data_IF_019249151417
#
_entry.id   IF_019249151417
#
_cell.length_a   1.000
_cell.length_b   1.000
_cell.length_c   1.000
_cell.angle_alpha   90.00
_cell.angle_beta   90.00
_cell.angle_gamma   90.00
#
_symmetry.space_group_name_H-M   'P 1'
#
loop_
_entity.id
_entity.type
_entity.pdbx_description
1 polymer ?
#
# COMPACT_ATOMS: atom_id res chain seq x y z
N UNK A 1 15.06 14.15 -5.94
CA UNK A 1 13.71 15.02 -6.98
C UNK A 1 13.13 13.33 -7.25
N UNK A 2 11.82 13.51 -6.86
CA UNK A 2 10.78 12.33 -6.78
C UNK A 2 10.06 12.83 -8.00
N UNK A 3 10.15 11.78 -8.98
CA UNK A 3 9.97 12.70 -10.89
C UNK A 3 8.32 11.87 -10.12
N UNK A 4 7.46 12.46 -9.91
CA UNK A 4 6.13 11.88 -10.83
C UNK A 4 6.01 10.67 -11.52
N UNK A 5 5.22 9.41 -11.62
CA UNK A 5 5.60 8.60 -12.56
C UNK A 5 4.41 9.11 -13.60
N UNK A 6 5.23 9.36 -14.84
CA UNK A 6 4.91 9.99 -15.57
C UNK A 6 3.85 9.11 -16.32
N UNK A 7 2.43 8.81 -16.83
CA UNK A 7 1.97 7.66 -17.19
C UNK A 7 1.59 7.72 -18.42
N UNK A 8 2.50 7.50 -19.52
CA UNK A 8 2.37 7.54 -20.91
C UNK A 8 1.17 6.20 -21.08
N UNK A 9 0.06 6.86 -22.10
CA UNK A 9 -0.81 5.48 -22.45
C UNK A 9 -0.29 4.59 -23.43
N UNK A 10 -0.47 3.39 -23.05
CA UNK A 10 -0.10 1.95 -23.72
C UNK A 10 0.03 2.18 -24.75
N UNK A 11 1.30 1.73 -25.34
CA UNK A 11 1.44 1.28 -26.69
C UNK A 11 1.79 2.79 -27.57
N UNK A 12 1.85 4.14 -27.13
CA UNK A 12 2.44 5.28 -27.20
C UNK A 12 3.37 5.07 -27.89
N UNK A 13 4.19 6.56 -28.72
CA UNK A 13 5.39 6.70 -29.16
C UNK A 13 6.23 6.90 -27.58
N UNK A 14 5.70 7.20 -26.62
CA UNK A 14 6.69 7.87 -25.61
C UNK A 14 6.81 6.64 -24.78
N UNK A 15 5.76 6.28 -24.91
CA UNK A 15 5.34 4.61 -23.77
C UNK A 15 6.47 3.61 -24.27
N UNK A 16 6.53 3.22 -25.49
CA UNK A 16 7.66 2.48 -26.41
C UNK A 16 9.43 2.61 -26.34
N UNK A 17 9.28 3.82 -26.16
CA UNK A 17 10.68 4.29 -26.13
C UNK A 17 10.89 4.17 -24.54
N UNK A 18 10.55 4.47 -23.78
CA UNK A 18 10.38 4.16 -22.23
C UNK A 18 10.46 3.05 -22.09
N UNK A 19 9.54 1.71 -22.85
CA UNK A 19 9.61 0.62 -22.05
C UNK A 19 11.26 0.09 -23.19
N UNK A 20 11.69 0.61 -24.22
CA UNK A 20 13.21 0.00 -24.52
C UNK A 20 14.06 0.68 -23.74
N UNK A 21 14.30 1.80 -22.89
CA UNK A 21 15.34 2.26 -21.98
C UNK A 21 14.89 1.19 -20.69
N UNK A 22 13.87 1.26 -20.21
CA UNK A 22 13.46 -0.23 -19.23
C UNK A 22 14.26 -1.23 -19.33
N UNK A 23 13.45 -1.99 -20.82
CA UNK A 23 14.56 -3.11 -21.47
C UNK A 23 15.87 -3.25 -21.42
N UNK A 24 16.35 -2.08 -21.98
CA UNK A 24 17.99 -1.56 -22.07
C UNK A 24 19.22 -2.02 -21.10
N UNK A 25 18.12 -1.51 -19.70
CA UNK A 25 18.40 -1.34 -18.52
C UNK A 25 18.52 -2.57 -17.46
N UNK A 26 18.31 -3.80 -18.29
CA UNK A 26 17.97 -5.15 -17.83
C UNK A 26 19.31 -6.09 -18.11
N UNK A 27 19.99 -6.76 -17.11
CA UNK A 27 21.04 -6.92 -17.61
C UNK A 27 21.20 -8.43 -18.26
N UNK A 28 21.57 -8.52 -19.27
CA UNK A 28 21.23 -9.58 -20.41
C UNK A 28 22.37 -10.85 -19.76
N UNK A 29 21.58 -11.83 -19.39
CA UNK A 29 21.90 -13.11 -19.09
C UNK A 29 22.96 -13.81 -19.87
N UNK A 30 23.18 -13.40 -21.07
CA UNK A 30 23.68 -13.86 -21.56
C UNK A 30 25.22 -13.29 -21.83
N UNK A 31 24.90 -11.79 -20.95
CA UNK A 31 26.72 -11.50 -20.76
C UNK A 31 27.15 -11.62 -19.00
N UNK A 32 28.35 -12.37 -19.13
CA UNK A 32 28.44 -12.82 -17.68
C UNK A 32 28.76 -11.52 -16.76
N UNK A 33 29.94 -10.72 -17.24
CA UNK A 33 29.91 -9.33 -16.67
C UNK A 33 28.59 -8.73 -15.87
N UNK A 34 28.16 -8.51 -16.53
CA UNK A 34 26.44 -7.63 -16.59
C UNK A 34 25.55 -8.13 -15.41
N UNK A 35 25.66 -10.00 -15.91
CA UNK A 35 25.10 -10.71 -14.44
C UNK A 35 25.19 -11.09 -13.19
N UNK A 36 26.65 -10.73 -12.78
CA UNK A 36 27.51 -10.99 -12.07
C UNK A 36 27.21 -9.70 -10.90
N UNK A 37 27.42 -8.36 -11.91
CA UNK A 37 26.99 -7.15 -11.55
C UNK A 37 25.78 -6.80 -10.92
N UNK A 38 24.78 -7.62 -11.53
CA UNK A 38 23.34 -7.62 -11.03
C UNK A 38 23.04 -8.17 -9.71
N UNK A 39 23.78 -9.35 -9.39
CA UNK A 39 23.76 -10.32 -8.62
C UNK A 39 24.46 -9.74 -7.64
N UNK A 40 25.15 -8.91 -7.66
CA UNK A 40 25.99 -8.44 -6.56
C UNK A 40 25.44 -7.33 -5.92
N UNK A 41 24.58 -6.17 -6.89
CA UNK A 41 23.44 -5.59 -6.28
C UNK A 41 22.28 -5.89 -5.11
N UNK A 42 22.32 -7.46 -5.53
CA UNK A 42 20.93 -8.35 -4.44
C UNK A 42 19.58 -7.82 -4.81
N UNK A 43 18.55 -8.49 -4.27
CA UNK A 43 17.20 -7.97 -4.88
C UNK A 43 17.00 -6.62 -4.16
N UNK A 44 16.76 -5.49 -4.66
CA UNK A 44 16.27 -4.06 -4.08
C UNK A 44 15.57 -4.51 -2.56
N UNK A 45 15.60 -3.78 -1.72
CA UNK A 45 14.58 -4.43 -0.57
C UNK A 45 13.35 -4.40 -1.33
N UNK A 46 12.27 -5.47 -0.91
CA UNK A 46 11.19 -5.00 -1.31
C UNK A 46 10.10 -3.87 -0.14
N UNK A 47 10.24 -2.73 -0.43
CA UNK A 47 8.72 -2.25 -0.11
C UNK A 47 8.31 -2.82 1.34
N UNK A 48 8.01 -2.40 2.51
CA UNK A 48 7.46 -3.05 3.36
C UNK A 48 6.12 -3.31 2.87
N UNK A 49 5.37 -4.52 3.14
CA UNK A 49 3.99 -4.66 2.48
C UNK A 49 3.30 -3.89 3.90
N UNK A 50 2.61 -2.72 3.51
CA UNK A 50 1.89 -1.92 4.64
C UNK A 50 0.17 -2.00 4.47
N UNK A 51 -0.59 -2.14 5.06
CA UNK A 51 -1.48 -2.25 5.41
C UNK A 51 -2.35 -1.18 5.84
N UNK A 52 -3.46 -0.31 5.70
CA UNK A 52 -4.37 0.42 6.37
C UNK A 52 -5.10 -0.32 7.15
N UNK A 53 -4.87 -0.08 8.33
CA UNK A 53 -5.87 -0.34 9.59
C UNK A 53 -7.15 0.99 10.44
N UNK A 54 -8.25 1.27 10.18
CA UNK A 54 -9.19 2.17 10.44
C UNK A 54 -9.02 2.48 11.89
N UNK A 55 -9.34 3.71 12.02
CA UNK A 55 -9.10 4.08 13.97
C UNK A 55 -10.69 4.07 14.05
N UNK A 56 -10.96 2.58 14.24
CA UNK A 56 -12.73 3.07 14.72
C UNK A 56 -12.43 1.50 15.70
N UNK A 57 -13.72 1.76 16.61
CA UNK A 57 -14.00 0.29 17.77
C UNK A 57 -13.08 0.01 18.67
N UNK A 58 -12.75 -0.95 18.40
CA UNK A 58 -11.93 -1.39 19.79
C UNK A 58 -10.22 -0.90 19.43
N UNK A 59 -9.90 -0.42 17.98
CA UNK A 59 -8.60 0.00 17.47
C UNK A 59 -8.86 1.44 17.06
N UNK A 60 -9.79 2.28 17.80
CA UNK A 60 -10.33 3.93 17.79
C UNK A 60 -8.82 4.60 18.09
N UNK A 61 -7.86 4.44 18.63
CA UNK A 61 -6.49 4.79 19.02
C UNK A 61 -5.36 4.20 18.53
N UNK A 62 -4.44 5.11 17.90
CA UNK A 62 -2.93 4.37 16.91
C UNK A 62 -2.07 4.11 18.19
N UNK A 63 -2.32 4.22 19.76
CA UNK A 63 -1.65 3.82 20.40
C UNK A 63 -2.30 1.98 20.64
N UNK A 64 -3.22 1.72 20.25
CA UNK A 64 -3.83 0.72 20.77
C UNK A 64 -3.39 -0.29 19.59
N UNK A 65 -3.39 0.11 18.40
CA UNK A 65 -2.76 0.04 17.53
C UNK A 65 -1.52 -0.91 17.71
N UNK A 66 -1.09 0.03 18.25
CA UNK A 66 0.71 -0.06 18.58
C UNK A 66 0.88 -1.58 19.65
N UNK A 67 -0.16 -1.22 20.63
CA UNK A 67 0.18 -2.26 21.49
C UNK A 67 -0.08 -3.95 20.99
N UNK A 68 -0.86 -3.60 20.26
CA UNK A 68 -1.60 -4.88 19.56
C UNK A 68 -1.35 -5.38 18.51
N UNK A 69 -0.50 -4.75 17.60
CA UNK A 69 0.46 -4.92 16.57
C UNK A 69 1.82 -5.19 17.25
N UNK A 70 2.15 -4.77 18.11
CA UNK A 70 3.40 -5.31 19.09
C UNK A 70 4.30 -4.50 18.02
N UNK A 71 3.81 -2.87 17.37
CA UNK A 71 4.63 -2.27 17.00
C UNK A 71 5.75 -1.27 17.95
N UNK A 72 7.01 -1.25 17.80
CA UNK A 72 8.44 -0.37 18.12
C UNK A 72 7.75 0.93 18.63
N UNK A 73 6.86 1.81 17.44
CA UNK A 73 6.47 3.21 17.48
C UNK A 73 4.96 3.46 17.44
N UNK A 74 4.40 4.61 17.83
CA UNK A 74 3.14 4.60 17.64
C UNK A 74 3.18 4.60 15.91
N UNK A 75 2.05 4.36 15.25
CA UNK A 75 1.85 4.66 13.77
C UNK A 75 1.23 5.57 13.39
N UNK A 76 1.89 6.07 12.28
CA UNK A 76 1.31 7.60 12.07
C UNK A 76 -0.41 7.56 11.79
N UNK A 77 -1.26 8.37 11.84
CA UNK A 77 -2.36 8.97 11.73
C UNK A 77 -2.58 9.56 10.26
N UNK A 78 -3.58 9.06 9.52
CA UNK A 78 -3.32 9.74 7.85
C UNK A 78 -4.82 9.26 7.99
N UNK A 79 -5.51 10.11 6.89
CA UNK A 79 -7.19 10.63 6.53
C UNK A 79 -6.81 9.90 5.06
N UNK A 80 -8.20 9.34 5.16
CA UNK A 80 -8.67 9.23 3.68
C UNK A 80 -10.51 9.16 3.54
N UNK A 81 -10.81 9.16 2.49
CA UNK A 81 -12.02 9.20 1.88
C UNK A 81 -12.53 7.56 1.75
N UNK A 82 -13.80 7.36 2.46
CA UNK A 82 -14.17 5.80 2.52
C UNK A 82 -15.83 5.99 1.77
N UNK A 83 -16.08 4.84 0.76
CA UNK A 83 -16.95 4.75 0.66
C UNK A 83 -18.36 3.59 1.75
N UNK A 84 -18.79 3.82 1.85
CA UNK A 84 -19.20 3.23 2.70
C UNK A 84 -20.21 1.31 2.23
N UNK A 85 -19.90 0.10 2.88
CA UNK A 85 -20.00 -1.01 2.53
C UNK A 85 -21.62 -1.61 2.06
N UNK A 86 -22.38 -0.40 2.22
CA UNK A 86 -24.00 -0.75 2.49
C UNK A 86 -24.58 0.05 0.86
N UNK A 87 -23.50 0.90 0.62
CA UNK A 87 -24.83 1.82 -0.54
C UNK A 87 -23.53 1.25 -1.81
N UNK A 88 -24.86 -0.18 -2.92
CA UNK A 88 -24.49 0.18 -4.23
C UNK A 88 -24.75 0.84 -4.75
N UNK A 89 -25.02 2.60 -4.82
CA UNK A 89 -24.98 3.42 -5.95
C UNK A 89 -25.28 5.08 -5.31
N UNK A 90 -24.97 5.47 -6.53
CA UNK A 90 -23.78 6.10 -7.01
C UNK A 90 -23.63 7.99 -6.37
N UNK A 91 -24.39 8.01 -5.17
CA UNK A 91 -24.62 9.46 -4.46
C UNK A 91 -23.90 9.21 -3.41
N UNK A 92 -22.77 8.06 -3.03
CA UNK A 92 -22.62 7.80 -1.61
C UNK A 92 -21.70 9.01 -1.10
N UNK A 93 -22.22 9.50 0.26
CA UNK A 93 -21.55 10.25 1.08
C UNK A 93 -19.89 9.84 0.98
N UNK A 94 -18.93 10.38 0.27
CA UNK A 94 -17.78 10.09 1.08
C UNK A 94 -17.14 10.47 2.57
N UNK A 95 -17.10 9.76 3.52
CA UNK A 95 -16.67 10.09 4.59
C UNK A 95 -15.29 10.26 4.79
N UNK A 96 -15.01 11.41 5.24
CA UNK A 96 -13.24 11.47 5.94
C UNK A 96 -13.20 10.04 7.11
N UNK A 97 -12.58 9.38 6.77
CA UNK A 97 -11.86 8.76 8.35
C UNK A 97 -10.15 8.89 8.19
N UNK A 98 -9.79 8.17 9.53
CA UNK A 98 -8.67 7.78 10.41
C UNK A 98 -8.54 6.78 9.89
N UNK A 99 -6.84 6.33 9.54
CA UNK A 99 -6.52 5.09 9.55
C UNK A 99 -4.86 4.94 9.71
N UNK A 100 -4.33 4.63 10.07
CA UNK A 100 -2.91 4.07 10.22
C UNK A 100 -2.43 2.84 9.50
N UNK A 101 -1.18 3.16 8.53
CA UNK A 101 -0.48 2.06 7.93
C UNK A 101 0.89 1.26 8.88
N UNK A 102 -0.05 -0.35 8.71
CA UNK A 102 0.88 -1.12 9.76
C UNK A 102 1.08 -1.90 8.49
N UNK A 103 2.76 -2.58 9.16
CA UNK A 103 3.50 -3.42 8.39
C UNK A 103 2.63 -4.99 8.22
N UNK A 104 2.64 -5.81 7.69
CA UNK A 104 2.08 -6.93 7.55
C UNK A 104 2.07 -8.02 8.82
N UNK A 105 3.60 -8.22 9.57
CA UNK A 105 3.41 -8.94 10.59
C UNK A 105 2.48 -8.23 11.77
N UNK A 106 2.55 -6.81 11.88
CA UNK A 106 1.57 -6.39 12.63
C UNK A 106 0.09 -6.29 12.91
N UNK A 107 -0.31 -6.69 10.96
CA UNK A 107 -1.60 -6.40 10.43
C UNK A 107 -2.25 -7.79 10.44
N UNK A 108 -1.25 -9.11 10.81
CA UNK A 108 -1.82 -10.20 11.28
C UNK A 108 -2.11 -10.59 12.85
N UNK A 109 -1.34 -10.18 13.50
CA UNK A 109 -1.81 -10.45 14.94
C UNK A 109 -2.44 -9.62 15.05
N UNK A 110 -3.61 -8.84 14.56
CA UNK A 110 -4.61 -7.45 15.01
C UNK A 110 -5.91 -8.36 13.89
N UNK A 111 -5.32 -9.51 12.81
CA UNK A 111 -6.70 -10.01 12.12
C UNK A 111 -6.42 -11.36 12.77
N UNK A 112 -6.01 -11.88 13.88
CA UNK A 112 -5.85 -13.16 15.00
C UNK A 112 -6.34 -13.07 16.07
N UNK A 113 -6.32 -11.73 16.25
CA UNK A 113 -7.21 -11.30 17.91
C UNK A 113 -8.56 -10.42 17.46
N UNK A 114 -8.91 -10.20 16.11
CA UNK A 114 -9.94 -9.31 15.70
C UNK A 114 -10.91 -9.94 14.79
N UNK A 115 -12.53 -9.15 14.93
CA UNK A 115 -12.67 -9.70 13.41
C UNK A 115 -12.47 -8.66 12.45
N UNK A 116 -12.12 -9.20 11.33
CA UNK A 116 -12.02 -8.08 9.96
C UNK A 116 -13.21 -7.66 9.23
N UNK A 117 -13.37 -6.65 9.00
CA UNK A 117 -14.58 -6.43 8.00
C UNK A 117 -13.32 -5.26 7.05
N UNK A 118 -13.58 -5.85 5.98
CA UNK A 118 -13.04 -4.92 4.72
C UNK A 118 -14.20 -3.64 4.34
N UNK A 119 -13.49 -2.47 3.89
CA UNK A 119 -13.84 -1.42 3.77
C UNK A 119 -13.39 -0.75 2.16
N UNK A 120 -14.10 0.33 1.50
CA UNK A 120 -13.07 0.45 0.56
C UNK A 120 -12.43 2.23 0.89
N UNK A 121 -11.04 1.93 0.75
CA UNK A 121 -10.92 3.13 1.41
C UNK A 121 -10.21 3.77 -0.09
N UNK A 122 -10.37 5.53 -0.59
CA UNK A 122 -9.92 6.33 -1.81
C UNK A 122 -8.52 7.15 -0.96
N UNK A 123 -7.57 6.72 -0.84
CA UNK A 123 -5.76 7.18 -0.78
C UNK A 123 -5.66 7.70 -2.15
N UNK A 124 -5.72 8.90 -2.24
CA UNK A 124 -4.81 10.12 -3.03
C UNK A 124 -5.62 9.59 -4.25
N UNK A 125 -7.05 9.37 -4.56
CA UNK A 125 -8.08 9.40 -5.46
C UNK A 125 -8.12 7.98 -5.89
N UNK A 126 -6.93 7.02 -5.50
CA UNK A 126 -7.22 5.53 -6.08
C UNK A 126 -7.84 4.89 -4.75
N UNK A 127 -8.51 3.64 -5.43
CA UNK A 127 -8.92 2.88 -4.30
C UNK A 127 -8.23 1.71 -3.79
N UNK A 128 -8.41 1.64 -2.16
CA UNK A 128 -7.48 0.81 -1.69
C UNK A 128 -8.83 -0.12 -0.97
N UNK A 129 -8.21 -0.83 -0.50
CA UNK A 129 -8.60 -1.93 0.49
C UNK A 129 -7.95 -1.26 2.14
N UNK A 130 -9.69 -0.90 2.72
CA UNK A 130 -9.38 -0.82 4.47
C UNK A 130 -10.02 -1.71 5.21
N UNK A 131 -9.07 -1.95 6.46
CA UNK A 131 -9.79 -2.75 7.38
C UNK A 131 -10.53 -2.10 8.79
N UNK A 132 -11.62 -2.50 8.90
CA UNK A 132 -12.35 -2.47 10.41
C UNK A 132 -11.76 -3.74 11.02
N UNK A 133 -11.90 -3.44 12.12
CA UNK A 133 -11.73 -4.32 13.55
C UNK A 133 -13.13 -4.06 14.10
N UNK A 134 -13.77 -5.27 14.01
CA UNK A 134 -15.44 -5.29 14.68
C UNK A 134 -14.85 -6.16 16.00
N UNK A 135 -14.95 -5.62 17.38
CA UNK A 135 -15.50 -6.71 18.74
C UNK A 135 -16.93 -5.93 19.07
#
# INVERSE_FOLDING_TARGET
MDLDPVEYPVDSPQWRREMTRLKSGKPDRYKPKQWQEARKRGPLPESPWLEPVLLRGSLDTPEKIQEHAGLSERPEVQSAQTVTDTLLHPADKLETVQYCMVAGYGYFRLKEKYQVRETTLLIDGKKRGGHIFHT
#
